data_IF_660413511454
#
_entry.id   IF_660413511454
#
_cell.length_a   1.000
_cell.length_b   1.000
_cell.length_c   1.000
_cell.angle_alpha   90.00
_cell.angle_beta   90.00
_cell.angle_gamma   90.00
#
_symmetry.space_group_name_H-M   'P 1'
#
loop_
_entity.id
_entity.type
_entity.pdbx_description
1 polymer ?
#
# COMPACT_ATOMS: atom_id res chain seq x y z
N UNK A 1 -33.61 -14.90 22.93
CA UNK A 1 -32.30 -14.56 22.60
C UNK A 1 -31.69 -13.54 22.05
N UNK A 2 -31.20 -13.07 22.29
CA UNK A 2 -30.89 -11.47 21.92
C UNK A 2 -29.49 -11.59 21.56
N UNK A 3 -29.21 -11.38 19.88
CA UNK A 3 -27.67 -10.99 19.23
C UNK A 3 -27.50 -10.19 19.48
N UNK A 4 -26.39 -10.06 20.18
CA UNK A 4 -25.48 -8.61 19.81
C UNK A 4 -24.42 -8.34 18.86
N UNK A 5 -24.80 -7.55 17.99
CA UNK A 5 -24.15 -7.10 16.80
C UNK A 5 -23.22 -6.32 17.64
N UNK A 6 -21.87 -6.96 17.70
CA UNK A 6 -20.26 -6.75 18.23
C UNK A 6 -19.83 -5.78 16.69
N UNK A 7 -20.55 -4.56 16.92
CA UNK A 7 -20.35 -3.48 15.72
C UNK A 7 -17.84 -3.31 16.20
N UNK A 8 -17.15 -4.71 15.14
CA UNK A 8 -15.84 -3.63 15.40
C UNK A 8 -15.43 -2.51 15.26
N UNK A 9 -15.44 -1.95 16.40
CA UNK A 9 -14.60 -1.04 16.85
C UNK A 9 -12.91 -0.72 16.37
N UNK A 10 -13.22 -0.33 15.37
CA UNK A 10 -11.58 -0.08 14.98
C UNK A 10 -10.87 0.49 15.98
N UNK A 11 -10.08 -0.23 17.07
CA UNK A 11 -9.01 0.52 17.96
C UNK A 11 -7.69 1.12 16.87
N UNK A 12 -7.83 2.33 16.42
CA UNK A 12 -6.63 2.99 15.92
C UNK A 12 -5.64 3.40 16.99
N UNK A 13 -4.90 2.86 17.64
CA UNK A 13 -3.46 3.40 18.04
C UNK A 13 -3.25 4.86 17.80
N UNK A 14 -3.90 5.63 18.27
CA UNK A 14 -3.43 7.07 17.99
C UNK A 14 -1.47 7.13 18.21
N UNK A 15 -0.65 7.11 17.23
CA UNK A 15 0.96 6.75 17.17
C UNK A 15 0.99 8.23 17.28
N UNK A 16 0.74 9.34 18.30
CA UNK A 16 1.63 10.62 18.33
C UNK A 16 2.66 10.73 17.23
N UNK A 17 2.32 11.19 16.49
CA UNK A 17 3.52 11.93 15.29
C UNK A 17 3.50 13.89 15.60
N UNK A 18 4.73 14.25 15.18
CA UNK A 18 4.51 15.62 15.52
C UNK A 18 4.01 15.99 14.31
N UNK A 19 3.19 16.67 14.48
CA UNK A 19 2.57 17.56 13.45
C UNK A 19 1.53 16.82 13.14
N UNK A 20 -0.06 17.19 13.09
CA UNK A 20 -1.06 16.90 12.70
C UNK A 20 -2.13 17.68 11.99
N UNK A 21 -1.65 17.73 10.51
CA UNK A 21 -2.52 18.36 9.55
C UNK A 21 -4.00 17.83 8.90
N UNK A 22 -5.25 18.70 9.42
CA UNK A 22 -6.73 18.16 9.12
C UNK A 22 -6.88 18.72 7.70
N UNK A 23 -7.37 18.32 6.21
CA UNK A 23 -7.84 19.04 5.30
C UNK A 23 -9.36 19.90 6.01
N UNK A 24 -9.19 20.89 5.51
CA UNK A 24 -9.75 22.04 5.28
C UNK A 24 -10.23 22.85 4.26
N UNK A 25 -10.42 22.35 3.23
CA UNK A 25 -10.42 23.36 1.98
C UNK A 25 -12.25 23.99 1.22
N UNK A 26 -11.82 25.28 1.71
CA UNK A 26 -13.09 25.98 1.50
C UNK A 26 -13.56 25.48 0.14
N UNK A 27 -12.93 25.11 -0.77
CA UNK A 27 -13.69 24.41 -2.14
C UNK A 27 -13.18 22.89 -2.63
N UNK A 28 -14.38 22.59 -3.22
CA UNK A 28 -14.38 21.26 -3.81
C UNK A 28 -13.15 21.41 -4.80
N UNK A 29 -12.54 20.41 -4.87
CA UNK A 29 -11.11 20.00 -5.91
C UNK A 29 -9.99 21.00 -5.45
N UNK A 30 -9.70 21.46 -4.13
CA UNK A 30 -8.91 22.11 -3.66
C UNK A 30 -7.32 21.13 -4.48
N UNK A 31 -6.21 21.84 -4.46
CA UNK A 31 -4.78 21.45 -4.95
C UNK A 31 -4.57 21.46 -3.46
N UNK A 32 -4.13 19.91 -2.98
CA UNK A 32 -2.77 19.72 -2.03
C UNK A 32 -1.99 21.16 -1.60
N UNK A 33 -1.38 21.29 -2.44
CA UNK A 33 -0.55 22.71 -2.41
C UNK A 33 -0.91 23.80 -1.80
N UNK A 34 -2.29 23.93 -1.67
CA UNK A 34 -2.79 24.94 -1.08
C UNK A 34 -2.72 25.06 0.16
N UNK A 35 -2.20 25.51 1.22
CA UNK A 35 -2.01 26.08 2.42
C UNK A 35 -3.06 26.41 2.98
N UNK A 36 -4.45 26.98 2.09
CA UNK A 36 -4.90 27.48 2.81
C UNK A 36 -6.15 26.43 3.51
N UNK A 37 -5.80 25.06 2.64
CA UNK A 37 -6.53 23.75 2.35
C UNK A 37 -6.27 23.38 3.80
N UNK A 38 -5.29 23.42 5.17
CA UNK A 38 -4.96 22.81 5.39
C UNK A 38 -4.86 23.73 6.84
N UNK A 39 -5.24 22.68 8.11
CA UNK A 39 -5.14 23.20 9.32
C UNK A 39 -3.60 23.76 9.88
N UNK A 40 -3.78 24.55 11.37
CA UNK A 40 -2.33 25.28 11.51
C UNK A 40 -1.85 23.55 12.09
N UNK A 41 -0.47 23.66 11.83
CA UNK A 41 0.19 22.33 12.59
C UNK A 41 0.90 22.12 11.46
N UNK A 42 0.89 22.07 10.50
CA UNK A 42 1.82 21.38 9.48
C UNK A 42 3.46 21.97 8.92
N UNK A 43 4.01 20.98 9.21
CA UNK A 43 5.80 21.09 9.41
C UNK A 43 6.02 21.09 7.98
N UNK A 44 5.51 21.13 6.76
CA UNK A 44 6.26 21.01 5.25
C UNK A 44 6.33 22.52 4.58
N UNK A 45 7.07 22.92 3.68
CA UNK A 45 7.28 24.09 3.36
C UNK A 45 5.85 24.38 2.76
N UNK A 46 5.53 26.00 3.36
CA UNK A 46 4.71 26.60 3.07
C UNK A 46 3.24 26.14 3.80
N UNK A 47 3.13 25.78 4.81
CA UNK A 47 1.95 25.39 5.58
C UNK A 47 1.27 24.34 5.19
N UNK A 48 1.65 23.36 4.11
CA UNK A 48 1.19 22.27 3.76
C UNK A 48 2.01 20.81 4.01
N UNK A 49 1.21 19.88 4.43
CA UNK A 49 2.00 18.58 4.91
C UNK A 49 3.27 18.49 4.76
N UNK A 50 3.95 17.92 5.20
CA UNK A 50 5.63 17.27 4.96
C UNK A 50 5.41 15.96 5.32
N UNK A 51 6.78 15.39 5.28
CA UNK A 51 6.84 13.37 5.60
C UNK A 51 7.19 13.48 7.08
N UNK A 52 7.11 14.51 8.10
CA UNK A 52 6.63 14.19 9.64
C UNK A 52 5.50 14.37 9.93
N UNK A 53 4.55 14.82 9.23
CA UNK A 53 3.06 14.65 9.37
C UNK A 53 2.07 13.85 9.28
N UNK A 54 1.51 13.66 9.80
CA UNK A 54 0.33 12.64 9.88
C UNK A 54 -0.97 13.79 9.54
N UNK A 55 -1.39 13.58 8.58
CA UNK A 55 -2.20 14.01 8.04
C UNK A 55 -3.52 12.91 7.91
N UNK A 56 -4.82 14.21 7.75
CA UNK A 56 -6.24 13.50 8.43
C UNK A 56 -7.11 13.97 7.94
N UNK A 57 -8.12 13.27 7.12
CA UNK A 57 -9.14 13.31 6.27
C UNK A 57 -10.37 12.78 7.40
N UNK A 58 -11.41 13.94 7.73
CA UNK A 58 -12.22 13.56 8.15
C UNK A 58 -13.84 14.71 7.96
N UNK A 59 -14.82 14.20 9.00
CA UNK A 59 -16.14 15.13 8.76
C UNK A 59 -15.88 16.23 9.05
N UNK A 60 -14.94 17.23 9.13
CA UNK A 60 -14.59 18.63 9.21
C UNK A 60 -14.77 19.30 7.87
N UNK A 61 -14.58 18.26 7.28
CA UNK A 61 -14.47 18.39 5.64
C UNK A 61 -14.64 17.60 4.75
N UNK A 62 -16.12 17.96 3.82
CA UNK A 62 -15.77 16.69 3.18
C UNK A 62 -15.26 17.16 1.57
N UNK A 63 -14.74 18.32 1.39
CA UNK A 63 -14.03 18.75 -0.32
C UNK A 63 -13.22 17.53 -0.54
N UNK A 64 -13.32 17.16 -1.86
CA UNK A 64 -11.97 16.19 -2.30
C UNK A 64 -10.57 17.59 -2.62
N UNK A 65 -9.97 16.66 -2.45
CA UNK A 65 -8.57 17.21 -2.31
C UNK A 65 -7.65 16.21 -3.67
N UNK A 66 -6.82 17.19 -4.31
CA UNK A 66 -6.60 16.65 -5.74
C UNK A 66 -5.22 17.00 -5.26
N UNK A 67 -4.33 16.23 -4.70
CA UNK A 67 -2.67 15.78 -4.96
C UNK A 67 -2.57 16.61 -6.40
N UNK A 68 -1.70 17.98 -6.36
CA UNK A 68 -1.51 18.13 -8.02
C UNK A 68 -0.14 18.15 -7.54
N UNK A 69 0.99 17.74 -6.80
CA UNK A 69 2.41 17.44 -7.53
C UNK A 69 2.84 16.04 -6.07
N UNK A 70 4.09 15.91 -6.37
CA UNK A 70 4.33 14.31 -5.51
C UNK A 70 4.74 14.94 -4.34
N UNK A 71 4.34 14.12 -3.04
CA UNK A 71 4.47 14.56 -1.89
C UNK A 71 5.08 13.48 -0.72
N UNK A 72 5.19 13.60 0.46
CA UNK A 72 5.37 12.25 1.47
C UNK A 72 5.20 13.16 2.73
N UNK A 73 4.42 11.92 3.26
CA UNK A 73 3.72 12.13 4.72
C UNK A 73 4.16 11.31 5.63
N UNK A 74 3.98 10.82 7.11
CA UNK A 74 4.05 10.05 7.79
C UNK A 74 2.99 9.04 7.79
N UNK A 75 1.87 10.05 8.07
CA UNK A 75 0.45 9.16 7.89
C UNK A 75 -0.23 9.45 6.88
N UNK A 76 -1.26 9.11 6.42
CA UNK A 76 -2.52 9.71 5.58
C UNK A 76 -3.36 8.72 6.06
N UNK A 77 -4.52 9.43 6.98
CA UNK A 77 -5.44 9.17 7.63
C UNK A 77 -6.71 9.29 7.11
N UNK A 78 -7.49 8.25 5.85
CA UNK A 78 -9.01 8.98 5.07
C UNK A 78 -10.08 8.40 6.20
N UNK A 79 -9.99 8.76 7.30
CA UNK A 79 -10.94 8.48 8.15
C UNK A 79 -12.87 7.80 7.45
N UNK A 80 -13.44 7.16 7.37
CA UNK A 80 -15.29 6.39 7.77
C UNK A 80 -16.26 7.66 7.34
N UNK A 81 -15.91 8.44 7.89
CA UNK A 81 -16.91 9.76 8.24
C UNK A 81 -16.64 11.18 7.34
N UNK A 82 -15.23 10.68 6.17
CA UNK A 82 -14.83 11.76 5.05
C UNK A 82 -15.83 11.23 3.95
N UNK A 83 -16.43 11.96 3.84
CA UNK A 83 -17.38 11.27 2.21
C UNK A 83 -16.69 12.74 0.84
N UNK A 84 -15.75 12.92 1.03
CA UNK A 84 -15.19 13.76 -0.10
C UNK A 84 -14.46 12.59 -0.66
N UNK A 85 -13.27 12.61 -1.62
CA UNK A 85 -12.29 12.01 -2.02
C UNK A 85 -10.76 12.80 -2.13
N UNK A 86 -9.95 11.78 -1.54
CA UNK A 86 -8.33 12.15 -1.55
C UNK A 86 -8.11 11.87 -3.45
N UNK A 87 -7.58 12.76 -4.35
CA UNK A 87 -7.58 12.37 -5.78
C UNK A 87 -5.87 12.02 -5.58
N UNK A 88 -5.67 11.29 -6.11
CA UNK A 88 -3.96 11.07 -6.11
C UNK A 88 -3.57 11.81 -7.50
N UNK A 89 -4.65 11.11 -8.33
CA UNK A 89 -3.94 11.48 -10.32
C UNK A 89 -2.73 10.85 -10.78
N UNK A 90 -1.99 11.31 -11.43
CA UNK A 90 -0.90 10.82 -11.79
C UNK A 90 0.57 10.98 -10.81
N UNK A 91 0.15 11.55 -9.41
CA UNK A 91 1.56 12.29 -8.82
C UNK A 91 1.90 10.49 -7.72
N UNK A 92 2.81 10.87 -6.74
CA UNK A 92 3.30 10.30 -6.10
C UNK A 92 3.48 10.80 -4.71
N UNK A 93 2.40 9.50 -4.09
CA UNK A 93 2.16 9.66 -2.45
C UNK A 93 3.29 8.46 -1.44
N UNK A 94 4.20 9.76 -0.82
CA UNK A 94 5.24 9.00 -0.10
C UNK A 94 4.99 8.57 1.13
N UNK A 95 4.68 7.63 1.57
CA UNK A 95 4.67 7.26 3.26
C UNK A 95 5.70 7.07 3.92
N UNK A 96 5.81 7.57 5.18
CA UNK A 96 6.63 6.81 6.09
C UNK A 96 6.12 5.53 7.08
N UNK A 97 5.00 6.03 7.44
CA UNK A 97 4.48 5.64 8.77
C UNK A 97 3.54 4.52 8.22
N UNK A 98 2.42 4.99 8.15
CA UNK A 98 0.86 4.37 7.34
C UNK A 98 0.20 5.09 6.20
N UNK A 99 -0.70 4.15 6.27
CA UNK A 99 -1.73 4.42 4.95
C UNK A 99 -3.14 3.76 5.75
N UNK A 100 -3.98 4.79 6.03
CA UNK A 100 -5.32 4.25 6.67
C UNK A 100 -6.36 4.50 5.52
N UNK A 101 -7.42 4.13 5.27
CA UNK A 101 -8.49 4.32 4.38
C UNK A 101 -9.70 3.65 4.75
N UNK A 102 -10.65 3.77 5.34
CA UNK A 102 -12.06 3.13 6.28
C UNK A 102 -12.93 3.03 4.62
N UNK A 103 -13.03 3.62 3.92
CA UNK A 103 -14.34 3.70 3.00
C UNK A 103 -13.01 3.66 1.62
N UNK A 104 -13.25 2.43 0.94
CA UNK A 104 -12.97 3.06 -0.53
C UNK A 104 -12.82 3.66 -1.52
N UNK A 105 -14.14 4.57 -1.36
CA UNK A 105 -14.30 5.61 -2.24
C UNK A 105 -14.02 6.91 -1.26
N UNK A 106 -12.96 7.10 -0.29
CA UNK A 106 -12.26 7.80 0.09
C UNK A 106 -11.07 8.34 -0.73
N UNK A 107 -10.66 7.18 -0.63
CA UNK A 107 -9.26 7.66 -1.81
C UNK A 107 -9.59 6.72 -3.38
N UNK A 108 -8.58 7.80 -4.22
CA UNK A 108 -8.84 7.72 -5.69
C UNK A 108 -7.54 7.76 -5.80
N UNK A 109 -6.63 6.30 -6.71
CA UNK A 109 -5.01 6.49 -6.55
C UNK A 109 -5.08 6.71 -8.04
N UNK A 110 -5.96 7.06 -8.92
CA UNK A 110 -5.68 7.64 -10.40
C UNK A 110 -4.56 6.52 -10.89
N UNK A 111 -3.83 6.66 -11.75
CA UNK A 111 -2.50 6.32 -12.28
C UNK A 111 -1.11 6.91 -11.18
N UNK A 112 -1.25 7.13 -10.00
CA UNK A 112 -0.25 7.64 -8.93
C UNK A 112 0.61 6.28 -8.19
N UNK A 113 1.51 6.53 -7.62
CA UNK A 113 2.21 5.61 -7.44
C UNK A 113 2.42 5.98 -5.74
N UNK A 114 1.44 4.73 -5.06
CA UNK A 114 2.02 5.13 -3.34
C UNK A 114 3.05 4.07 -2.94
N UNK A 115 3.92 4.77 -2.25
CA UNK A 115 5.16 4.51 -2.14
C UNK A 115 5.38 4.60 -0.54
N UNK A 116 6.00 3.32 -0.06
CA UNK A 116 6.12 2.97 1.58
C UNK A 116 8.31 3.25 1.56
N UNK A 117 8.46 4.66 2.21
CA UNK A 117 9.62 5.05 2.52
C UNK A 117 10.12 4.86 3.94
N UNK A 118 9.37 3.93 4.52
CA UNK A 118 10.22 4.17 5.91
C UNK A 118 11.90 3.98 6.18
N UNK A 119 12.14 4.62 7.38
CA UNK A 119 13.86 4.45 7.18
C UNK A 119 14.25 3.65 8.50
N UNK A 120 13.14 3.12 9.37
CA UNK A 120 13.06 2.28 10.48
C UNK A 120 11.62 2.19 11.37
N UNK A 121 11.29 0.93 11.57
CA UNK A 121 10.14 0.75 12.61
C UNK A 121 9.35 -0.03 10.72
N UNK A 122 7.83 -0.13 11.66
CA UNK A 122 7.05 -0.84 10.54
C UNK A 122 6.29 0.19 10.32
N UNK A 123 5.77 0.25 8.67
CA UNK A 123 5.09 0.75 7.94
C UNK A 123 3.36 -0.25 7.94
N UNK A 124 2.34 0.77 8.04
CA UNK A 124 1.07 -0.30 7.45
C UNK A 124 0.17 0.30 6.41
N UNK A 125 -0.92 -0.80 6.16
CA UNK A 125 -1.24 -0.45 5.29
C UNK A 125 -2.66 -1.14 6.11
N UNK A 126 -3.88 -0.09 5.92
CA UNK A 126 -5.46 -0.71 6.26
C UNK A 126 -6.05 0.15 5.34
N UNK A 127 -6.25 -0.26 4.08
CA UNK A 127 -6.90 0.59 2.79
C UNK A 127 -7.88 -0.27 2.36
N UNK A 128 -9.13 0.14 2.37
CA UNK A 128 -10.53 -0.17 1.94
C UNK A 128 -10.38 0.22 0.40
N UNK A 129 -10.23 1.07 0.02
CA UNK A 129 -9.32 1.54 -1.53
C UNK A 129 -8.51 0.61 -2.03
N UNK A 130 -8.80 0.37 -3.60
CA UNK A 130 -7.17 0.31 -4.03
C UNK A 130 -6.45 1.03 -4.57
N UNK A 131 -5.11 0.66 -4.26
CA UNK A 131 -4.20 1.15 -5.18
C UNK A 131 -4.01 0.80 -6.32
N UNK A 132 -3.25 2.11 -7.29
CA UNK A 132 -3.05 2.12 -8.47
C UNK A 132 -1.38 0.98 -8.59
N UNK A 133 -0.51 1.97 -8.58
CA UNK A 133 0.81 1.66 -8.32
C UNK A 133 1.27 1.35 -6.85
N UNK A 134 1.73 0.39 -6.29
CA UNK A 134 2.52 0.25 -5.33
C UNK A 134 4.26 -0.09 -5.01
N UNK A 135 5.18 0.85 -4.43
CA UNK A 135 6.48 0.63 -3.78
C UNK A 135 6.59 0.43 -2.88
N UNK A 136 7.62 -0.87 -2.23
CA UNK A 136 7.91 -1.20 -1.06
C UNK A 136 9.78 -0.97 -1.22
N UNK A 137 9.41 0.63 -0.78
CA UNK A 137 11.03 1.41 -1.10
C UNK A 137 11.20 1.57 0.54
N UNK A 138 11.34 1.25 1.74
CA UNK A 138 11.61 1.29 2.98
C UNK A 138 13.15 0.66 2.97
N UNK A 139 13.56 0.69 4.37
CA UNK A 139 14.74 0.09 5.06
C UNK A 139 14.60 -1.75 5.01
N UNK A 140 16.21 -2.38 5.02
CA UNK A 140 16.12 -3.97 4.66
C UNK A 140 15.72 -4.12 6.39
N UNK A 141 15.99 -3.42 7.25
CA UNK A 141 15.05 -3.54 8.67
C UNK A 141 13.84 -3.55 8.96
N UNK A 142 13.03 -3.08 7.86
CA UNK A 142 11.52 -2.18 8.24
C UNK A 142 10.24 -3.19 7.21
N UNK A 143 9.18 -3.86 8.06
CA UNK A 143 8.33 -4.05 8.20
C UNK A 143 7.05 -3.37 7.65
N UNK A 144 6.39 -4.48 6.49
CA UNK A 144 5.75 -3.58 5.95
C UNK A 144 4.47 -4.78 6.69
N UNK A 145 2.92 -3.91 7.53
CA UNK A 145 2.31 -4.60 8.05
C UNK A 145 0.37 -4.62 6.93
N UNK A 146 0.16 -5.73 6.87
CA UNK A 146 -1.42 -5.45 6.41
C UNK A 146 -2.51 -5.66 6.78
N UNK A 147 -3.25 -4.68 7.51
CA UNK A 147 -4.68 -5.02 8.49
C UNK A 147 -5.68 -5.19 7.69
N UNK A 148 -5.76 -5.70 6.32
CA UNK A 148 -6.55 -6.24 5.81
C UNK A 148 -5.86 -6.33 4.06
N UNK A 149 -6.73 -7.40 3.44
CA UNK A 149 -6.67 -7.15 1.82
C UNK A 149 -6.15 -5.83 1.20
N UNK A 150 -5.05 -5.99 0.94
CA UNK A 150 -4.70 -4.52 0.02
C UNK A 150 -5.14 -4.99 -1.44
N UNK A 151 -5.52 -4.35 -2.04
CA UNK A 151 -5.24 -4.26 -3.45
C UNK A 151 -4.64 -3.59 -4.34
N UNK A 152 -3.85 -3.84 -5.46
CA UNK A 152 -3.00 -2.73 -6.39
C UNK A 152 -3.53 -3.18 -7.41
N UNK A 153 -4.18 -2.61 -8.14
CA UNK A 153 -4.68 -2.33 -9.45
C UNK A 153 -3.81 -2.39 -10.85
N UNK A 154 -2.88 -1.89 -10.78
CA UNK A 154 -1.34 -2.15 -11.79
C UNK A 154 -0.45 -3.00 -10.85
N UNK A 155 0.93 -2.14 -11.21
CA UNK A 155 2.04 -2.83 -10.43
C UNK A 155 2.62 -2.70 -8.72
N UNK A 156 3.41 -3.91 -8.38
CA UNK A 156 3.75 -3.70 -7.50
C UNK A 156 5.10 -3.80 -7.75
N UNK A 157 5.69 -2.94 -7.42
CA UNK A 157 7.53 -3.29 -7.09
C UNK A 157 8.07 -3.35 -5.05
N UNK A 158 9.06 -4.36 -5.74
CA UNK A 158 9.43 -4.17 -4.05
C UNK A 158 11.26 -4.15 -4.41
N UNK A 159 11.51 -2.65 -3.61
CA UNK A 159 12.49 -1.95 -3.69
C UNK A 159 13.67 -2.67 -2.76
N UNK A 160 12.95 -2.29 -1.36
CA UNK A 160 13.79 -2.81 -0.37
C UNK A 160 12.77 -2.81 0.82
N UNK A 161 12.80 -3.94 1.31
CA UNK A 161 12.08 -4.28 3.18
C UNK A 161 12.26 -5.87 3.50
N UNK A 162 11.87 -5.42 4.61
CA UNK A 162 12.50 -7.08 5.36
C UNK A 162 11.29 -8.30 5.72
N UNK A 163 10.18 -7.47 5.68
CA UNK A 163 8.85 -8.44 5.94
C UNK A 163 7.48 -7.45 5.24
N UNK A 164 6.81 -8.74 4.62
CA UNK A 164 5.31 -8.16 4.32
C UNK A 164 4.51 -9.39 5.36
N UNK A 165 3.81 -8.54 6.43
CA UNK A 165 2.86 -9.61 7.50
C UNK A 165 1.62 -9.57 7.34
N UNK A 166 0.84 -10.49 7.43
CA UNK A 166 -0.48 -10.55 7.60
C UNK A 166 -0.74 -9.93 9.43
N UNK A 167 -1.11 -8.76 9.82
CA UNK A 167 -1.31 -8.57 11.31
C UNK A 167 -2.71 -8.89 11.75
N UNK A 168 -2.56 -9.84 12.58
CA UNK A 168 -3.81 -10.13 13.04
C UNK A 168 -5.01 -10.93 11.89
N UNK A 169 -4.51 -11.18 11.22
CA UNK A 169 -5.40 -11.85 10.18
C UNK A 169 -4.55 -13.25 9.01
N UNK A 170 -5.48 -13.12 8.18
CA UNK A 170 -5.14 -13.86 6.59
C UNK A 170 -4.45 -13.07 5.23
N UNK A 171 -4.05 -11.97 5.68
CA UNK A 171 -4.13 -10.85 4.75
C UNK A 171 -3.26 -10.81 3.68
N UNK A 172 -3.66 -10.98 2.45
CA UNK A 172 -2.26 -10.65 1.02
C UNK A 172 -2.58 -9.19 0.38
N UNK A 173 -1.68 -9.33 -0.28
CA UNK A 173 -1.32 -8.21 -1.08
C UNK A 173 -1.55 -8.59 -2.59
N UNK A 174 -2.70 -8.19 -3.07
CA UNK A 174 -3.54 -8.51 -4.48
C UNK A 174 -3.49 -7.77 -5.43
N UNK A 175 -2.40 -8.48 -6.45
CA UNK A 175 -1.80 -7.36 -7.86
C UNK A 175 -2.49 -7.89 -8.69
N UNK A 176 -2.88 -6.91 -9.44
CA UNK A 176 -3.93 -7.28 -10.94
C UNK A 176 -2.72 -7.02 -12.00
N UNK A 177 -1.79 -6.34 -11.90
CA UNK A 177 -0.39 -6.11 -12.88
C UNK A 177 0.69 -6.95 -12.29
N UNK A 178 1.78 -6.21 -12.80
CA UNK A 178 2.89 -6.72 -13.24
C UNK A 178 3.46 -6.68 -11.40
N UNK A 179 4.74 -7.77 -10.92
CA UNK A 179 5.11 -8.01 -10.21
C UNK A 179 6.64 -8.13 -9.76
N UNK A 180 7.50 -6.91 -9.74
CA UNK A 180 8.84 -7.36 -9.53
C UNK A 180 9.69 -6.67 -8.40
N UNK A 181 10.16 -7.84 -8.22
CA UNK A 181 11.10 -8.24 -6.54
C UNK A 181 12.28 -7.54 -7.07
N UNK A 182 13.09 -6.79 -6.12
CA UNK A 182 14.54 -6.61 -6.51
C UNK A 182 15.05 -7.08 -4.64
N UNK A 183 14.63 -6.41 -3.53
CA UNK A 183 15.19 -7.16 -2.71
C UNK A 183 15.18 -8.63 -2.68
N UNK A 184 16.50 -9.17 -2.55
CA UNK A 184 17.20 -10.54 -1.92
C UNK A 184 16.68 -10.96 -0.72
N UNK A 185 16.11 -10.58 -0.18
CA UNK A 185 15.82 -10.75 1.57
C UNK A 185 14.70 -10.46 1.85
N UNK A 186 13.54 -10.50 1.47
CA UNK A 186 12.25 -10.77 1.74
C UNK A 186 11.43 -11.81 2.62
N UNK A 187 11.56 -11.58 3.88
CA UNK A 187 10.91 -12.55 4.79
C UNK A 187 8.79 -12.34 5.08
N UNK A 188 8.61 -12.45 3.61
CA UNK A 188 7.44 -12.05 3.70
C UNK A 188 6.25 -13.19 4.44
N UNK A 189 5.26 -13.40 5.58
CA UNK A 189 4.85 -14.20 6.04
C UNK A 189 3.28 -13.78 5.35
N UNK A 190 2.87 -12.58 4.66
CA UNK A 190 1.77 -12.69 3.92
C UNK A 190 2.02 -13.03 1.74
N UNK A 191 0.92 -13.60 1.55
CA UNK A 191 1.12 -13.59 0.35
C UNK A 191 0.92 -12.56 -0.54
N UNK A 192 2.13 -12.42 -1.82
CA UNK A 192 2.07 -11.81 -2.78
C UNK A 192 1.08 -12.53 -3.80
N UNK A 193 -0.61 -12.28 -4.32
CA UNK A 193 -1.19 -13.14 -5.10
C UNK A 193 -1.51 -12.08 -5.99
N UNK A 194 -1.32 -12.91 -7.26
CA UNK A 194 -1.56 -12.61 -8.40
C UNK A 194 -2.87 -12.90 -9.00
N UNK A 195 -3.69 -11.37 -9.23
CA UNK A 195 -5.18 -11.76 -9.08
C UNK A 195 -5.43 -11.03 -10.79
N UNK A 196 -4.44 -10.86 -11.36
CA UNK A 196 -4.97 -9.92 -12.76
C UNK A 196 -5.73 -11.51 -13.69
N UNK A 197 -6.61 -10.78 -14.50
CA UNK A 197 -6.94 -10.86 -15.49
C UNK A 197 -6.53 -11.21 -17.05
N UNK A 198 -4.92 -9.80 -17.10
CA UNK A 198 -4.61 -10.23 -18.09
C UNK A 198 -3.51 -11.47 -17.85
N UNK A 199 -2.61 -11.06 -18.66
CA UNK A 199 -0.87 -11.96 -18.73
C UNK A 199 -0.76 -10.93 -17.79
N UNK A 200 0.41 -11.34 -16.97
CA UNK A 200 0.99 -10.64 -15.76
C UNK A 200 2.14 -11.25 -15.88
N UNK A 201 3.35 -10.34 -15.69
CA UNK A 201 4.86 -10.88 -15.84
C UNK A 201 5.23 -10.65 -14.22
N UNK A 202 6.13 -11.50 -13.83
CA UNK A 202 6.87 -11.83 -12.31
C UNK A 202 8.27 -11.52 -12.88
N UNK A 203 9.07 -10.68 -12.31
CA UNK A 203 10.54 -10.04 -12.72
C UNK A 203 10.84 -9.45 -11.30
N UNK A 204 12.47 -9.05 -11.90
CA UNK A 204 13.68 -8.55 -11.28
C UNK A 204 14.34 -9.99 -10.32
N UNK A 205 15.75 -9.29 -9.68
CA UNK A 205 16.41 -10.05 -9.13
C UNK A 205 16.58 -10.11 -7.91
N UNK A 206 15.57 -10.15 -7.15
CA UNK A 206 15.34 -10.21 -5.94
C UNK A 206 14.54 -11.53 -5.43
N UNK A 207 13.85 -11.87 -4.57
CA UNK A 207 12.86 -13.05 -4.29
C UNK A 207 11.35 -12.79 -3.91
N UNK A 208 10.75 -13.71 -3.48
CA UNK A 208 9.62 -13.76 -2.81
C UNK A 208 9.82 -14.70 -2.12
N UNK A 209 8.59 -15.19 -0.95
CA UNK A 209 8.49 -16.00 0.21
C UNK A 209 7.43 -17.35 -0.27
N UNK A 210 6.47 -15.72 -0.41
CA UNK A 210 4.77 -16.47 -0.46
C UNK A 210 4.25 -16.15 -1.92
N UNK A 211 3.93 -17.28 -2.56
CA UNK A 211 3.22 -16.42 -3.79
C UNK A 211 2.29 -17.17 -4.11
N UNK A 212 0.88 -16.53 -4.60
CA UNK A 212 -0.22 -17.08 -5.00
C UNK A 212 -0.67 -16.97 -6.01
N UNK A 213 -0.88 -17.75 -6.86
CA UNK A 213 -1.34 -17.40 -8.42
C UNK A 213 -2.65 -17.53 -8.58
N UNK A 214 -3.89 -16.82 -7.76
CA UNK A 214 -5.34 -16.56 -8.44
C UNK A 214 -5.82 -16.23 -9.20
N UNK A 215 -5.28 -16.43 -10.88
CA UNK A 215 -5.62 -15.51 -11.73
C UNK A 215 -7.01 -16.21 -12.39
N UNK A 216 -7.68 -15.39 -12.18
CA UNK A 216 -9.15 -15.80 -13.38
C UNK A 216 -9.10 -15.81 -15.12
N UNK A 217 -7.86 -15.26 -15.66
CA UNK A 217 -7.45 -15.13 -16.94
C UNK A 217 -6.22 -14.67 -16.93
N UNK A 218 -5.53 -15.24 -18.14
CA UNK A 218 -3.74 -14.65 -18.57
C UNK A 218 -3.02 -15.59 -17.48
N UNK A 219 -1.83 -15.28 -17.97
CA UNK A 219 -0.88 -16.51 -17.61
C UNK A 219 -0.65 -15.58 -16.66
N UNK A 220 0.95 -16.05 -16.13
CA UNK A 220 2.13 -15.64 -15.13
C UNK A 220 3.32 -15.66 -16.08
N UNK A 221 3.95 -14.68 -16.97
CA UNK A 221 4.87 -14.82 -17.68
C UNK A 221 6.49 -14.69 -16.72
N UNK A 222 7.44 -15.64 -16.82
CA UNK A 222 8.73 -15.65 -16.24
C UNK A 222 9.83 -15.48 -17.43
N UNK A 223 9.98 -13.95 -17.43
CA UNK A 223 10.78 -13.88 -18.32
C UNK A 223 12.53 -14.33 -18.16
N UNK A 224 12.68 -13.93 -16.86
CA UNK A 224 14.14 -14.15 -16.01
C UNK A 224 13.95 -15.48 -14.86
N UNK A 225 15.13 -16.05 -14.51
CA UNK A 225 14.56 -16.82 -13.34
C UNK A 225 14.18 -15.56 -12.57
N UNK A 226 13.03 -16.29 -11.58
CA UNK A 226 12.74 -16.00 -10.56
C UNK A 226 12.46 -16.52 -8.98
N UNK A 227 12.41 -16.34 -7.62
CA UNK A 227 13.24 -16.91 -6.68
C UNK A 227 12.29 -16.87 -6.20
N UNK A 228 12.12 -18.26 -5.15
CA UNK A 228 10.63 -18.54 -4.28
C UNK A 228 11.72 -18.59 -3.28
N UNK A 229 11.79 -18.11 -1.88
CA UNK A 229 12.83 -18.56 -0.68
C UNK A 229 12.94 -17.47 0.06
N UNK A 230 13.98 -17.25 1.55
CA UNK A 230 13.64 -16.88 2.27
C UNK A 230 13.75 -17.14 3.78
N UNK A 231 14.69 -16.88 4.75
CA UNK A 231 14.90 -17.32 6.28
C UNK A 231 13.92 -17.95 6.80
N UNK A 232 14.47 -18.86 7.45
CA UNK A 232 13.54 -19.41 8.30
C UNK A 232 12.13 -20.11 8.16
N UNK A 233 11.07 -20.27 7.10
CA UNK A 233 10.35 -21.52 6.44
C UNK A 233 10.35 -21.59 5.46
N UNK A 234 10.07 -22.75 5.16
CA UNK A 234 9.72 -22.92 2.95
C UNK A 234 9.35 -22.07 1.96
N UNK A 235 9.68 -21.50 1.22
CA UNK A 235 9.07 -20.84 0.73
C UNK A 235 7.28 -21.67 0.31
N UNK A 236 6.77 -20.67 -0.59
CA UNK A 236 5.18 -21.77 -1.06
C UNK A 236 4.56 -20.82 -1.97
N UNK A 237 4.85 -21.82 -3.04
CA UNK A 237 3.51 -21.59 -3.98
C UNK A 237 2.17 -22.07 -3.82
N UNK A 238 1.53 -21.01 -4.40
CA UNK A 238 -0.27 -21.61 -4.06
C UNK A 238 -1.10 -20.88 -5.66
N UNK A 239 -1.90 -21.22 -5.53
CA UNK A 239 -3.00 -21.17 -6.52
C UNK A 239 -3.58 -22.15 -7.69
N UNK A 240 -4.42 -21.62 -8.44
CA UNK A 240 -4.82 -22.34 -9.60
C UNK A 240 -4.35 -22.00 -10.71
N UNK A 241 -3.92 -20.85 -11.29
CA UNK A 241 -3.56 -19.64 -12.05
C UNK A 241 -2.13 -20.60 -12.87
N UNK A 242 -1.86 -20.13 -14.13
CA UNK A 242 -1.05 -20.68 -14.82
C UNK A 242 0.49 -19.79 -15.10
N UNK A 243 1.45 -20.58 -14.66
CA UNK A 243 3.11 -20.01 -14.71
C UNK A 243 3.61 -20.33 -16.14
N UNK A 244 3.89 -19.49 -17.28
CA UNK A 244 4.29 -19.74 -18.23
C UNK A 244 5.88 -19.26 -18.11
N UNK A 245 7.09 -20.31 -18.77
CA UNK A 245 8.35 -19.75 -18.67
C UNK A 245 8.65 -19.64 -20.56
N UNK A 246 9.12 -17.94 -20.04
CA UNK A 246 9.38 -17.44 -21.46
C UNK A 246 10.97 -16.86 -21.53
N UNK A 247 11.73 -17.71 -20.43
CA UNK A 247 12.96 -16.82 -20.75
C UNK A 247 13.53 -17.51 -19.53
N UNK A 248 12.97 -17.52 -18.39
CA UNK A 248 13.42 -17.60 -17.12
C UNK A 248 13.49 -19.14 -16.49
N UNK A 249 13.42 -19.10 -15.28
CA UNK A 249 13.05 -20.86 -14.33
C UNK A 249 12.60 -20.07 -13.35
N UNK A 250 11.44 -20.76 -12.25
CA UNK A 250 11.15 -20.35 -11.31
C UNK A 250 11.80 -21.54 -10.27
N UNK A 251 12.92 -21.15 -8.94
CA UNK A 251 13.70 -21.54 -8.51
C UNK A 251 13.16 -21.42 -6.53
N UNK A 252 13.25 -22.48 -6.39
CA UNK A 252 13.09 -22.73 -4.65
C UNK A 252 14.25 -22.65 -3.99
N UNK A 253 14.56 -21.48 -3.52
CA UNK A 253 15.38 -21.56 -2.45
C UNK A 253 15.26 -21.57 -1.02
N UNK A 254 15.67 -22.73 -0.63
CA UNK A 254 15.14 -23.50 1.23
C UNK A 254 16.60 -22.65 2.03
#
# INVERSE_FOLDING_TARGET
MALALLAAAGFFVDLTHAGSCSWNAASDGAAWSDSASWTSGCTGSGGIPGSADTVVFDATSVKTSVIDTNIAVANLNVQAAYTGQVSLGSNTLSIVGGLYVDDASGFDAGTGLVKFIGTSGAATANSAASLHNLELAACSSCDFNLQQDLAVDNDLTITQIRNINPSGGTWQLRVAGDVTSNDTSVFNNAFVSLVGTADQVVSGTGMLKLLDVSKAGGDVSLPADFRLGGPGTSAQLTGDGLIRNDGGRLIFDQ
#
